data_IF_988196354679
#
_entry.id   IF_988196354679
#
_cell.length_a   1.000
_cell.length_b   1.000
_cell.length_c   1.000
_cell.angle_alpha   90.00
_cell.angle_beta   90.00
_cell.angle_gamma   90.00
#
_symmetry.space_group_name_H-M   'P 1'
#
loop_
_entity.id
_entity.type
_entity.pdbx_description
1 polymer ?
#
# COMPACT_ATOMS: atom_id res chain seq x y z
N UNK A 1 -13.69 -16.45 7.26
CA UNK A 1 -12.91 -15.11 7.65
C UNK A 1 -12.94 -14.89 8.83
N UNK A 2 -14.60 -14.60 9.00
CA UNK A 2 -15.27 -13.42 9.78
C UNK A 2 -15.23 -14.79 11.38
N UNK A 3 -15.26 -16.22 11.03
CA UNK A 3 -14.97 -17.57 12.40
C UNK A 3 -13.54 -17.11 12.98
N UNK A 4 -13.10 -17.25 12.15
CA UNK A 4 -11.17 -17.53 12.57
C UNK A 4 -10.52 -15.77 13.04
N UNK A 5 -11.50 -14.40 12.36
CA UNK A 5 -10.99 -13.62 13.24
C UNK A 5 -12.59 -13.34 14.48
N UNK A 6 -12.82 -13.81 14.87
CA UNK A 6 -13.49 -13.74 16.18
C UNK A 6 -12.78 -14.81 17.00
N UNK A 7 -12.66 -16.00 16.36
CA UNK A 7 -11.76 -16.72 17.18
C UNK A 7 -10.57 -16.27 17.56
N UNK A 8 -9.56 -15.25 16.74
CA UNK A 8 -8.21 -15.05 17.06
C UNK A 8 -8.23 -13.59 18.03
N UNK A 9 -9.57 -12.63 18.32
CA UNK A 9 -10.06 -11.81 19.08
C UNK A 9 -10.06 -12.81 20.71
N UNK A 10 -10.46 -13.32 20.47
CA UNK A 10 -11.25 -14.25 21.80
C UNK A 10 -9.87 -15.04 22.78
N UNK A 11 -9.17 -15.06 21.85
CA UNK A 11 -8.00 -16.01 21.90
C UNK A 11 -6.50 -15.03 22.44
N UNK A 12 -6.93 -13.72 22.24
CA UNK A 12 -5.72 -12.71 22.16
C UNK A 12 -4.93 -12.46 21.06
N UNK A 13 -4.64 -13.28 19.92
CA UNK A 13 -3.81 -13.64 18.77
C UNK A 13 -3.76 -12.66 17.76
N UNK A 14 -3.76 -11.94 16.64
CA UNK A 14 -3.17 -10.83 15.87
C UNK A 14 -2.77 -11.87 14.71
N UNK A 15 -3.47 -11.12 13.95
CA UNK A 15 -3.68 -11.78 12.12
C UNK A 15 -3.20 -11.23 11.26
N UNK A 16 -2.66 -11.13 10.23
CA UNK A 16 -2.27 -11.46 8.89
C UNK A 16 -2.55 -11.76 7.93
N UNK A 17 -3.53 -10.57 6.71
CA UNK A 17 -4.49 -11.57 5.65
C UNK A 17 -3.46 -11.08 4.78
N UNK A 18 -3.58 -12.29 4.02
CA UNK A 18 -2.47 -12.60 2.51
C UNK A 18 -4.11 -12.75 1.47
N UNK A 19 -3.58 -12.02 0.50
CA UNK A 19 -4.73 -12.18 -0.73
C UNK A 19 -3.90 -11.76 -1.70
N UNK A 20 -4.59 -12.24 -2.72
CA UNK A 20 -4.37 -11.39 -4.49
C UNK A 20 -4.54 -10.00 -5.11
N UNK A 21 -5.96 -10.33 -5.05
CA UNK A 21 -6.61 -9.21 -5.46
C UNK A 21 -6.88 -8.08 -4.21
N UNK A 22 -6.73 -6.75 -4.37
CA UNK A 22 -6.83 -5.47 -3.43
C UNK A 22 -8.67 -5.92 -3.18
N UNK A 23 -9.01 -5.72 -1.61
CA UNK A 23 -10.73 -5.46 -1.89
C UNK A 23 -11.12 -4.37 -2.63
N UNK A 24 -10.25 -3.17 -2.76
CA UNK A 24 -11.08 -1.97 -3.88
C UNK A 24 -11.45 -2.67 -4.88
N UNK A 25 -10.82 -3.83 -5.61
CA UNK A 25 -11.14 -4.21 -7.18
C UNK A 25 -11.97 -5.26 -7.21
N UNK A 26 -12.41 -5.84 -5.66
CA UNK A 26 -13.35 -6.95 -5.98
C UNK A 26 -14.84 -6.03 -6.06
N UNK A 27 -15.48 -7.11 -6.61
CA UNK A 27 -17.37 -6.89 -6.57
C UNK A 27 -17.57 -5.92 -5.21
N UNK A 28 -18.67 -5.13 -5.81
CA UNK A 28 -19.00 -4.32 -4.63
C UNK A 28 -19.37 -4.76 -2.99
N UNK A 29 -20.38 -5.87 -3.50
CA UNK A 29 -20.73 -6.25 -2.31
C UNK A 29 -19.94 -6.86 -1.29
N UNK A 30 -18.79 -7.88 -2.32
CA UNK A 30 -17.74 -8.52 -1.18
C UNK A 30 -16.73 -7.47 -1.08
N UNK A 31 -16.41 -6.29 -1.23
CA UNK A 31 -15.52 -4.60 -0.84
C UNK A 31 -16.38 -4.46 -0.06
N UNK A 32 -17.65 -4.10 0.39
CA UNK A 32 -18.36 -3.39 1.08
C UNK A 32 -17.82 -4.60 2.93
N UNK A 33 -18.22 -5.76 2.55
CA UNK A 33 -18.63 -6.77 3.37
C UNK A 33 -17.16 -6.71 3.71
N UNK A 34 -15.84 -6.92 3.41
CA UNK A 34 -14.45 -6.95 3.88
C UNK A 34 -14.65 -5.76 4.38
N UNK A 35 -14.82 -4.45 4.05
CA UNK A 35 -14.28 -3.52 4.41
C UNK A 35 -15.01 -3.51 6.16
N UNK A 36 -16.36 -3.88 6.17
CA UNK A 36 -17.00 -3.42 7.18
C UNK A 36 -16.68 -4.73 8.44
N UNK A 37 -15.81 -5.61 8.23
CA UNK A 37 -15.57 -6.96 8.86
C UNK A 37 -13.84 -6.57 8.91
N UNK A 38 -13.15 -6.02 8.57
CA UNK A 38 -11.97 -5.06 8.80
C UNK A 38 -11.71 -3.93 10.12
N UNK A 39 -13.18 -3.47 9.66
CA UNK A 39 -13.82 -2.37 11.04
C UNK A 39 -14.16 -2.71 12.11
N UNK A 40 -14.82 -4.07 11.66
CA UNK A 40 -15.15 -4.82 13.33
C UNK A 40 -13.69 -5.41 14.18
N UNK A 41 -12.56 -5.78 13.34
CA UNK A 41 -11.96 -6.50 13.59
C UNK A 41 -10.50 -5.62 13.67
N UNK A 42 -10.64 -4.48 13.58
CA UNK A 42 -9.37 -3.48 13.89
C UNK A 42 -7.84 -3.54 14.50
N UNK A 43 -8.66 -4.40 16.16
CA UNK A 43 -7.48 -4.34 16.94
C UNK A 43 -6.90 -5.81 16.82
N UNK A 44 -7.66 -6.68 16.35
CA UNK A 44 -6.90 -7.82 15.81
C UNK A 44 -6.16 -8.30 14.63
N UNK A 45 -6.08 -7.75 13.29
CA UNK A 45 -5.78 -7.33 12.19
C UNK A 45 -4.44 -6.58 12.40
N UNK A 46 -3.51 -7.14 12.01
CA UNK A 46 -1.86 -6.35 12.69
C UNK A 46 -1.30 -5.97 11.29
N UNK A 47 -2.08 -6.63 10.34
CA UNK A 47 -1.19 -6.70 8.78
C UNK A 47 -1.62 -7.35 7.50
N UNK A 48 -2.10 -6.52 6.44
CA UNK A 48 -2.64 -6.77 5.07
C UNK A 48 -1.85 -6.80 4.09
N UNK A 49 -1.66 -7.84 3.51
CA UNK A 49 -0.67 -8.47 2.41
C UNK A 49 -1.60 -8.41 0.98
N UNK A 50 -1.43 -8.04 -0.20
CA UNK A 50 -1.86 -7.92 -1.55
C UNK A 50 -1.25 -7.78 -2.69
N UNK A 51 -1.60 -7.95 -3.57
CA UNK A 51 -0.78 -8.50 -4.71
C UNK A 51 -1.65 -7.35 -6.27
N UNK A 52 -1.45 -8.30 -7.58
CA UNK A 52 -2.43 -7.95 -8.59
C UNK A 52 -2.13 -6.92 -9.55
N UNK A 53 -1.94 -5.80 -8.66
CA UNK A 53 -1.72 -4.35 -9.05
C UNK A 53 -0.60 -4.25 -10.51
N UNK A 54 0.38 -4.90 -9.57
CA UNK A 54 1.66 -5.21 -10.18
C UNK A 54 2.70 -4.09 -9.73
N UNK A 55 1.91 -2.49 -9.57
CA UNK A 55 2.88 -1.31 -9.04
C UNK A 55 2.74 -1.40 -7.65
N UNK A 56 3.85 -0.46 -6.91
CA UNK A 56 3.66 -0.58 -5.52
C UNK A 56 3.02 0.55 -4.93
N UNK A 57 1.89 -0.12 -4.15
CA UNK A 57 1.23 0.98 -3.44
C UNK A 57 0.56 0.23 -1.74
N UNK A 58 -0.02 0.79 -1.27
CA UNK A 58 -1.21 0.58 -0.03
C UNK A 58 -2.35 1.26 -0.55
N UNK A 59 -3.10 1.22 0.54
CA UNK A 59 -4.65 1.07 0.58
C UNK A 59 -5.03 1.39 2.26
N UNK A 60 -4.95 2.65 2.32
CA UNK A 60 -5.79 2.91 3.93
C UNK A 60 -7.22 2.28 4.31
N UNK A 61 -7.45 1.92 5.42
CA UNK A 61 -9.22 1.62 5.64
C UNK A 61 -9.47 2.81 6.78
N UNK A 62 -10.38 3.44 6.83
CA UNK A 62 -10.90 3.99 7.86
C UNK A 62 -11.90 3.78 8.42
N UNK A 63 -11.93 4.66 9.60
CA UNK A 63 -13.82 4.20 10.41
C UNK A 63 -14.95 4.20 9.84
N UNK A 64 -15.83 3.35 9.63
CA UNK A 64 -16.72 3.40 9.28
C UNK A 64 -18.06 4.86 9.32
N UNK A 65 -17.76 5.20 10.76
CA UNK A 65 -18.75 6.32 11.43
C UNK A 65 -17.70 7.22 11.38
N UNK A 66 -16.90 7.43 11.37
CA UNK A 66 -15.40 8.45 11.38
C UNK A 66 -14.60 8.33 10.20
N UNK A 67 -14.60 9.02 9.24
CA UNK A 67 -13.73 8.92 7.72
C UNK A 67 -12.40 9.46 7.60
N UNK A 68 -12.21 10.28 9.09
CA UNK A 68 -10.92 11.14 8.93
C UNK A 68 -10.11 9.69 10.05
N UNK A 69 -10.47 8.98 10.41
CA UNK A 69 -10.05 8.24 11.80
C UNK A 69 -9.13 6.93 10.71
N UNK A 70 -7.63 6.66 10.25
CA UNK A 70 -7.26 5.54 9.82
C UNK A 70 -7.31 4.16 10.57
N UNK A 71 -7.80 3.17 10.32
CA UNK A 71 -7.93 2.20 11.13
C UNK A 71 -7.08 0.64 10.86
N UNK A 72 -6.51 0.52 9.45
CA UNK A 72 -5.46 -0.52 9.09
C UNK A 72 -5.18 -0.42 8.05
N UNK A 73 -4.35 -1.04 7.27
CA UNK A 73 -3.41 -0.73 6.05
C UNK A 73 -3.55 -1.50 5.87
N UNK A 74 -3.57 -1.75 4.43
CA UNK A 74 -3.46 -3.02 3.16
C UNK A 74 -1.84 -2.66 2.32
N UNK A 75 -0.96 -3.77 1.91
CA UNK A 75 0.43 -3.28 1.24
C UNK A 75 -0.19 -3.55 0.37
N UNK A 76 0.00 -3.32 -0.84
CA UNK A 76 0.10 -3.91 -1.92
C UNK A 76 1.43 -4.10 -3.13
N UNK A 77 1.96 -5.41 -2.44
CA UNK A 77 2.98 -5.74 -3.13
C UNK A 77 3.21 -5.49 -4.78
N UNK A 78 4.39 -5.27 -5.58
CA UNK A 78 4.74 -4.99 -6.47
C UNK A 78 4.59 -6.31 -7.34
N UNK A 79 5.24 -6.43 -8.98
CA UNK A 79 5.39 -7.45 -9.01
C UNK A 79 6.24 -7.78 -9.37
N UNK A 80 7.05 -9.53 -9.83
CA UNK A 80 8.11 -9.88 -10.24
C UNK A 80 7.84 -9.67 -11.55
N UNK A 81 7.28 -10.26 -12.30
CA UNK A 81 7.12 -9.52 -13.92
C UNK A 81 7.33 -8.06 -14.05
N UNK A 82 7.69 -8.00 -15.63
CA UNK A 82 7.80 -6.42 -16.22
C UNK A 82 6.76 -5.92 -16.77
N UNK A 83 5.97 -6.55 -16.77
CA UNK A 83 4.26 -6.28 -17.25
C UNK A 83 3.50 -5.62 -16.56
N UNK A 84 3.10 -4.21 -16.37
CA UNK A 84 2.97 -3.68 -18.00
C UNK A 84 4.42 -3.03 -18.69
N UNK A 85 4.82 -2.14 -17.86
CA UNK A 85 6.23 -1.92 -18.35
C UNK A 85 7.01 -1.21 -16.83
N UNK A 86 7.17 -2.06 -16.32
CA UNK A 86 8.08 -1.84 -14.77
C UNK A 86 9.19 -2.23 -14.40
N UNK A 87 10.56 -2.47 -13.81
CA UNK A 87 11.81 -3.71 -13.11
C UNK A 87 11.19 -4.90 -12.83
N UNK A 88 11.20 -5.70 -12.59
CA UNK A 88 11.04 -6.67 -11.86
C UNK A 88 11.24 -6.58 -10.62
N UNK A 89 10.76 -6.85 -8.94
CA UNK A 89 10.64 -6.50 -7.72
C UNK A 89 10.08 -7.29 -6.75
N UNK A 90 10.97 -7.05 -5.55
CA UNK A 90 10.02 -8.06 -4.52
C UNK A 90 9.85 -7.14 -3.41
N UNK A 91 9.16 -7.74 -2.35
CA UNK A 91 9.07 -7.33 -1.15
C UNK A 91 9.55 -7.77 -0.02
N UNK A 92 10.56 -7.27 1.04
CA UNK A 92 10.80 -7.85 2.42
C UNK A 92 10.24 -6.92 3.70
N UNK A 93 9.45 -7.39 4.34
CA UNK A 93 8.68 -6.92 5.18
C UNK A 93 9.64 -7.83 6.66
N UNK A 94 9.85 -6.47 7.92
CA UNK A 94 10.40 -6.84 8.58
C UNK A 94 8.95 -6.59 9.97
N UNK A 95 9.02 -7.46 10.45
CA UNK A 95 7.17 -7.92 11.45
C UNK A 95 7.95 -7.71 12.91
N UNK A 96 7.00 -6.86 13.98
CA UNK A 96 7.32 -7.42 15.25
C UNK A 96 6.46 -8.28 16.07
N UNK A 97 7.33 -9.54 15.72
CA UNK A 97 6.70 -10.72 16.39
C UNK A 97 7.08 -11.37 17.86
N UNK A 98 7.56 -10.33 18.36
CA UNK A 98 7.77 -10.74 19.96
C UNK A 98 6.24 -9.17 20.90
N UNK A 99 5.88 -8.54 19.57
CA UNK A 99 4.42 -7.62 20.87
C UNK A 99 3.38 -7.50 19.31
N UNK A 100 3.70 -6.75 18.75
CA UNK A 100 2.32 -5.87 18.26
C UNK A 100 1.64 -6.73 16.92
N UNK A 101 3.19 -7.86 16.55
CA UNK A 101 2.75 -8.48 15.25
C UNK A 101 2.82 -7.28 13.65
N UNK A 102 2.79 -6.12 14.36
CA UNK A 102 2.88 -5.27 13.00
C UNK A 102 3.90 -5.64 12.03
N UNK A 103 3.56 -4.35 10.86
CA UNK A 103 4.95 -4.32 10.13
C UNK A 103 5.78 -3.17 10.71
N UNK A 104 7.12 -3.46 10.95
CA UNK A 104 7.98 -2.47 11.34
C UNK A 104 8.55 -1.84 10.41
N UNK A 105 8.73 -2.05 9.02
CA UNK A 105 9.37 -1.69 7.84
C UNK A 105 9.11 -2.54 6.92
N UNK A 106 9.32 -1.88 5.73
CA UNK A 106 9.45 -2.79 4.39
C UNK A 106 10.19 -2.66 3.66
N UNK A 107 10.95 -3.07 2.50
CA UNK A 107 12.02 -2.70 1.55
C UNK A 107 11.71 -3.35 0.65
N UNK A 108 12.16 -2.62 -0.55
CA UNK A 108 11.46 -2.99 -1.83
C UNK A 108 12.87 -3.07 -2.82
N UNK A 109 13.12 -4.80 -3.30
CA UNK A 109 13.81 -5.02 -4.11
C UNK A 109 13.57 -4.28 -5.39
N UNK A 110 14.34 -4.29 -6.86
CA UNK A 110 14.18 -4.43 -7.96
C UNK A 110 15.01 -5.07 -8.54
N UNK A 111 15.37 -4.98 -10.02
CA UNK A 111 15.85 -5.72 -10.91
C UNK A 111 16.52 -4.34 -11.80
N UNK A 112 17.41 -3.79 -11.78
CA UNK A 112 17.37 -2.56 -12.81
C UNK A 112 17.84 -3.13 -14.12
N UNK A 113 16.64 -3.18 -14.86
CA UNK A 113 16.83 -3.74 -16.44
C UNK A 113 17.82 -3.20 -17.31
N UNK A 114 17.65 -1.65 -16.94
CA UNK A 114 18.49 -0.69 -17.87
C UNK A 114 20.06 -0.93 -17.65
N UNK A 115 20.50 -0.98 -16.34
CA UNK A 115 22.18 -1.35 -16.21
C UNK A 115 22.12 -2.87 -16.38
N UNK A 116 21.54 -3.89 -15.96
CA UNK A 116 21.37 -5.19 -16.75
C UNK A 116 21.49 -5.65 -17.94
N UNK A 117 20.85 -4.60 -18.33
CA UNK A 117 21.08 -5.19 -20.17
C UNK A 117 22.50 -4.14 -20.69
N UNK A 118 22.49 -3.04 -19.85
CA UNK A 118 23.73 -2.60 -20.62
C UNK A 118 25.02 -3.21 -20.17
N UNK A 119 25.28 -3.73 -18.97
CA UNK A 119 26.40 -4.67 -18.30
C UNK A 119 26.03 -6.29 -18.99
N UNK A 120 25.45 -6.50 -19.32
CA UNK A 120 24.86 -8.41 -19.51
C UNK A 120 25.30 -8.97 -18.34
N UNK A 121 24.60 -8.31 -17.26
CA UNK A 121 24.84 -9.05 -16.04
C UNK A 121 23.65 -8.56 -15.37
N UNK A 122 23.13 -9.46 -14.12
CA UNK A 122 21.93 -9.34 -13.09
C UNK A 122 22.31 -8.34 -12.10
N UNK A 123 21.55 -7.04 -12.13
CA UNK A 123 22.04 -6.07 -11.08
C UNK A 123 20.56 -6.03 -10.14
N UNK A 124 20.80 -6.38 -8.69
CA UNK A 124 19.66 -6.24 -7.91
C UNK A 124 20.15 -4.86 -7.03
N UNK A 125 19.47 -3.58 -6.91
CA UNK A 125 19.00 -3.03 -6.11
C UNK A 125 18.13 -3.25 -4.90
N UNK A 126 18.88 -2.63 -3.56
CA UNK A 126 17.49 -1.60 -2.96
C UNK A 126 16.89 -1.08 -3.53
N UNK A 127 15.37 -0.79 -3.36
CA UNK A 127 14.87 0.47 -4.18
C UNK A 127 15.04 1.77 -3.24
N UNK A 128 14.28 1.20 -2.33
CA UNK A 128 14.19 1.72 -0.77
C UNK A 128 13.62 0.96 0.35
N UNK A 129 13.76 1.41 1.50
CA UNK A 129 13.05 1.41 2.92
C UNK A 129 12.21 2.39 2.95
N UNK A 130 10.93 1.67 3.36
CA UNK A 130 9.72 3.07 3.77
C UNK A 130 10.03 3.79 4.64
N UNK A 131 10.21 3.49 5.51
CA UNK A 131 10.94 4.45 6.86
C UNK A 131 11.62 5.12 6.67
N UNK A 132 12.98 4.73 6.01
CA UNK A 132 13.99 6.01 5.56
C UNK A 132 13.76 6.96 4.77
N UNK A 133 13.17 6.48 3.12
CA UNK A 133 12.25 6.89 2.43
C UNK A 133 11.67 8.33 2.48
N UNK A 134 10.48 7.87 2.98
CA UNK A 134 9.26 8.65 3.42
C UNK A 134 8.88 9.45 5.01
N UNK A 135 10.63 9.21 5.67
CA UNK A 135 10.82 10.30 7.05
C UNK A 135 9.67 9.76 8.39
N UNK A 136 9.19 8.48 8.10
CA UNK A 136 8.55 7.93 8.97
C UNK A 136 8.63 6.98 10.35
N UNK A 137 8.14 7.85 11.22
CA UNK A 137 8.42 6.96 12.96
C UNK A 137 8.23 6.00 12.67
N UNK A 138 6.97 5.30 12.22
CA UNK A 138 6.72 3.82 12.48
C UNK A 138 5.65 3.76 11.15
N UNK A 139 5.23 2.96 10.92
CA UNK A 139 4.03 2.58 9.58
C UNK A 139 3.00 1.88 9.96
N UNK A 140 2.09 2.36 11.14
CA UNK A 140 1.16 2.77 11.59
C UNK A 140 0.12 3.12 10.70
N UNK A 141 -1.29 2.66 10.85
CA UNK A 141 -2.33 3.23 9.67
C UNK A 141 -1.99 5.22 10.42
N UNK A 142 -2.13 5.53 11.31
CA UNK A 142 -2.05 6.77 11.93
C UNK A 142 -1.12 8.10 11.12
N UNK A 143 0.44 7.36 10.82
CA UNK A 143 1.52 7.48 10.19
C UNK A 143 1.15 7.71 8.86
N UNK A 144 0.83 6.53 7.94
CA UNK A 144 0.42 6.55 6.80
C UNK A 144 -0.23 7.63 6.36
N UNK A 145 -1.69 8.01 7.23
CA UNK A 145 -2.84 8.96 6.75
C UNK A 145 -1.87 10.30 6.77
N UNK A 146 -1.23 10.41 7.56
CA UNK A 146 -0.52 11.81 7.88
C UNK A 146 0.81 11.93 6.64
N UNK A 147 1.18 10.47 5.51
CA UNK A 147 2.41 11.07 4.72
C UNK A 147 1.17 10.96 4.02
N UNK A 148 -0.04 10.55 3.45
CA UNK A 148 -0.86 10.66 2.58
C UNK A 148 -1.90 12.70 2.61
N UNK A 149 -1.35 12.55 4.24
CA UNK A 149 -2.04 14.19 3.92
C UNK A 149 -1.26 15.31 3.42
N UNK A 150 0.20 14.79 3.84
CA UNK A 150 1.91 15.24 3.59
C UNK A 150 1.94 15.39 1.63
N UNK A 151 1.59 14.27 0.85
CA UNK A 151 1.41 14.22 -0.16
C UNK A 151 0.79 15.00 -0.94
N UNK A 152 -0.78 15.36 -0.22
CA UNK A 152 -2.03 16.39 -1.09
C UNK A 152 -1.02 17.75 -0.87
N UNK A 153 -0.27 17.57 0.14
CA UNK A 153 0.27 19.33 0.33
C UNK A 153 1.75 19.48 -1.27
N UNK A 154 2.49 18.44 -0.90
CA UNK A 154 3.40 17.94 -1.86
C UNK A 154 2.83 17.94 -3.10
N UNK A 155 1.59 17.73 -3.81
CA UNK A 155 1.14 17.09 -5.21
C UNK A 155 2.27 17.52 -5.92
N UNK A 156 2.59 18.92 -6.43
CA UNK A 156 3.72 19.17 -7.49
C UNK A 156 5.31 18.86 -6.87
N UNK A 157 5.69 18.23 -5.77
CA UNK A 157 6.98 18.45 -5.32
C UNK A 157 7.57 17.17 -5.52
N UNK A 158 8.37 17.29 -4.59
CA UNK A 158 9.80 15.76 -4.47
C UNK A 158 9.28 14.21 -3.61
N UNK A 159 8.47 14.69 -2.78
CA UNK A 159 7.97 13.75 -1.88
C UNK A 159 7.07 12.86 -2.84
N UNK A 160 6.38 13.74 -2.94
CA UNK A 160 4.89 13.42 -4.46
C UNK A 160 6.02 12.49 -5.77
N UNK A 161 6.79 13.06 -6.01
CA UNK A 161 7.41 12.81 -7.52
C UNK A 161 8.54 11.05 -7.02
N UNK A 162 8.96 11.02 -5.64
CA UNK A 162 9.89 10.47 -5.34
C UNK A 162 8.60 8.87 -4.82
N UNK A 163 7.22 8.92 -4.43
CA UNK A 163 6.31 8.38 -4.67
C UNK A 163 5.77 7.61 -5.93
N UNK A 164 6.05 8.16 -6.61
CA UNK A 164 5.51 8.02 -8.07
C UNK A 164 6.45 7.01 -8.60
N UNK A 165 8.18 7.36 -8.40
CA UNK A 165 8.99 6.79 -8.91
C UNK A 165 8.95 5.40 -8.59
N UNK A 166 8.90 5.31 -7.32
CA UNK A 166 8.66 3.68 -6.64
C UNK A 166 7.69 2.95 -7.09
N UNK A 167 6.32 4.31 -7.14
CA UNK A 167 4.90 3.35 -7.44
C UNK A 167 5.58 2.61 -8.92
N UNK A 168 6.15 3.06 -9.57
CA UNK A 168 6.44 2.41 -10.85
C UNK A 168 7.85 2.06 -10.72
N UNK A 169 8.36 1.17 -9.65
CA UNK A 169 9.52 0.26 -9.49
C UNK A 169 10.69 0.96 -9.93
N UNK A 170 10.50 2.50 -10.29
CA UNK A 170 12.06 3.24 -10.98
C UNK A 170 12.27 2.82 -12.29
N UNK A 171 11.43 2.36 -13.08
CA UNK A 171 10.81 2.13 -14.48
C UNK A 171 10.66 3.34 -15.53
N UNK A 172 10.66 4.62 -14.44
CA UNK A 172 10.16 5.92 -14.83
C UNK A 172 10.30 6.82 -13.78
N UNK A 173 10.62 8.13 -14.11
CA UNK A 173 11.13 9.15 -12.92
C UNK A 173 9.58 9.57 -12.41
N UNK A 174 9.31 10.62 -11.08
CA UNK A 174 8.27 11.28 -10.62
C UNK A 174 7.32 12.10 -11.37
N UNK A 175 8.39 12.51 -12.68
CA UNK A 175 8.15 13.65 -13.49
C UNK A 175 7.00 13.20 -14.61
N UNK A 176 6.69 11.86 -14.77
CA UNK A 176 6.07 11.38 -15.92
C UNK A 176 4.18 11.51 -15.64
N UNK A 177 4.12 11.29 -14.46
CA UNK A 177 3.22 11.73 -13.80
C UNK A 177 2.29 13.39 -13.62
N UNK A 178 1.47 13.76 -14.11
CA UNK A 178 1.09 14.77 -14.46
C UNK A 178 0.41 15.08 -12.67
N UNK A 179 -0.31 16.19 -12.49
CA UNK A 179 -1.35 16.62 -11.11
C UNK A 179 -2.76 15.48 -11.15
N UNK A 180 -2.87 15.52 -12.52
CA UNK A 180 -4.18 14.68 -12.23
C UNK A 180 -3.59 12.92 -12.16
N UNK A 181 -3.19 12.81 -12.58
CA UNK A 181 -2.65 11.13 -12.14
C UNK A 181 -1.94 11.31 -10.80
N UNK A 182 -1.40 12.34 -10.28
CA UNK A 182 -0.96 11.95 -9.03
C UNK A 182 -2.28 12.27 -7.77
N UNK A 183 -3.23 13.04 -7.90
CA UNK A 183 -4.33 13.27 -7.24
C UNK A 183 -5.10 11.57 -7.38
N UNK A 184 -5.14 11.18 -8.90
CA UNK A 184 -5.91 9.79 -8.59
C UNK A 184 -5.10 8.76 -7.89
N UNK A 185 -4.33 8.52 -8.04
CA UNK A 185 -2.76 7.77 -7.39
C UNK A 185 -2.90 7.90 -5.51
N UNK A 186 -3.27 9.33 -4.90
CA UNK A 186 -3.76 9.58 -3.48
C UNK A 186 -5.02 9.45 -3.23
N UNK A 187 -5.87 9.69 -4.02
CA UNK A 187 -7.33 9.88 -3.58
C UNK A 187 -8.04 8.03 -4.19
N UNK A 188 -7.75 7.70 -4.67
CA UNK A 188 -8.25 6.49 -5.34
C UNK A 188 -7.10 4.98 -5.16
N UNK A 189 -6.43 4.76 -4.98
CA UNK A 189 -5.28 3.94 -4.52
C UNK A 189 -4.98 3.67 -3.08
N UNK A 190 -4.21 5.50 -2.72
CA UNK A 190 -3.58 5.32 -1.60
C UNK A 190 -4.96 5.11 -0.08
N UNK A 191 -5.95 6.29 -0.29
CA UNK A 191 -6.96 6.65 0.48
C UNK A 191 -8.32 5.90 0.07
N UNK A 192 -8.64 4.60 -0.52
CA UNK A 192 -9.90 3.92 -1.44
C UNK A 192 -9.62 2.48 -0.83
N UNK A 193 -9.97 1.87 0.31
CA UNK A 193 -9.95 0.11 0.15
C UNK A 193 -11.31 -0.22 -0.09
N UNK A 194 -12.21 0.59 -0.62
CA UNK A 194 -13.98 -0.01 -1.30
C UNK A 194 -13.86 -0.10 -2.49
N UNK A 195 -14.45 -0.70 -3.06
CA UNK A 195 -15.21 -0.48 -4.44
C UNK A 195 -16.30 -0.01 -4.63
N UNK A 196 -15.92 0.68 -5.58
CA UNK A 196 -17.34 2.68 -6.43
C UNK A 196 -17.24 3.17 -4.78
N UNK A 197 -16.29 3.39 -3.88
CA UNK A 197 -16.52 4.67 -3.18
C UNK A 197 -16.10 5.68 -3.70
N UNK A 198 -16.89 7.04 -3.57
CA UNK A 198 -17.01 8.28 -4.55
C UNK A 198 -16.66 9.01 -3.25
N UNK A 199 -15.94 8.60 -1.46
CA UNK A 199 -15.60 9.67 -0.94
C UNK A 199 -14.91 10.58 -0.86
N UNK A 200 -13.46 10.03 -1.45
CA UNK A 200 -12.37 10.58 -1.82
C UNK A 200 -12.11 10.64 -3.44
N UNK A 201 -12.36 9.81 -4.19
CA UNK A 201 -12.32 9.78 -5.77
C UNK A 201 -13.16 10.87 -6.41
N UNK A 202 -14.63 11.19 -5.77
CA UNK A 202 -15.87 11.71 -6.42
C UNK A 202 -15.70 12.87 -7.25
N UNK A 203 -14.03 13.77 -7.16
CA UNK A 203 -13.87 14.54 -8.51
C UNK A 203 -13.21 13.91 -9.65
N UNK A 204 -12.48 12.83 -9.63
CA UNK A 204 -11.46 12.00 -10.57
C UNK A 204 -12.23 11.05 -11.84
N UNK A 205 -13.56 10.33 -11.08
CA UNK A 205 -14.41 10.34 -12.28
C UNK A 205 -14.90 10.69 -13.48
#
# INVERSE_FOLDING_TARGET
MIEWLQYAEEHLEKVHIIGHHPPRMCMVSFSWAYYSIVNRYQSTITGQFFAHTHFDEFMLFYNETNSTQPISIAYITPSFTTYPNVNPGYRVYTIDIENSVSVLDHRTMILNLTATNLYNKTVWVEEYSAKSAYDMIDLSPQEWNKFVLQLENDIDGEMMGLVYQYFMKSATTGAACDRMCRKKLINCNLKTARAQDTTFCSAML
#
